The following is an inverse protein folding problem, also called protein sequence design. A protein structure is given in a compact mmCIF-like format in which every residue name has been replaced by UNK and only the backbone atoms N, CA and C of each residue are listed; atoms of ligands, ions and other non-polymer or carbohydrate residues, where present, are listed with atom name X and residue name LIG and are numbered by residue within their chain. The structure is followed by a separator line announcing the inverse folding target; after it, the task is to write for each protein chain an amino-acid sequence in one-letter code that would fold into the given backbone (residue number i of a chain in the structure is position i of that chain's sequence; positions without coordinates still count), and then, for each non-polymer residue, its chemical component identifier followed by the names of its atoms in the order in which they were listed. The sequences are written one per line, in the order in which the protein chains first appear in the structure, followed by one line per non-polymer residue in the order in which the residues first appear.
data_IF_968292320715
#
_entry.id   IF_968292320715
#
_cell.length_a   1.000
_cell.length_b   1.000
_cell.length_c   1.000
_cell.angle_alpha   90.00
_cell.angle_beta   90.00
_cell.angle_gamma   90.00
#
_symmetry.space_group_name_H-M   'P 1'
#
loop_
_entity.id
_entity.type
_entity.pdbx_description
1 polymer ?
#
# COMPACT_ATOMS: atom_id res chain seq x y z
N UNK A 1 1.98 -10.43 22.92
CA UNK A 1 0.72 -9.53 22.33
C UNK A 1 1.64 -8.03 22.94
N UNK A 2 2.21 -7.36 23.02
CA UNK A 2 2.40 -6.28 23.70
C UNK A 2 2.71 -5.14 23.27
N UNK A 3 1.98 -4.37 23.64
CA UNK A 3 2.17 -2.50 23.48
C UNK A 3 1.73 -2.16 21.70
N UNK A 4 2.02 -2.70 21.01
CA UNK A 4 1.94 -2.49 19.34
C UNK A 4 0.16 -2.69 19.34
N UNK A 5 -0.11 -3.96 19.54
CA UNK A 5 -2.02 -3.84 19.78
C UNK A 5 -2.66 -3.22 20.66
N UNK A 6 -2.07 -2.61 22.02
CA UNK A 6 -2.85 -1.71 22.06
C UNK A 6 -2.79 -0.28 22.00
N UNK A 7 -1.47 -0.19 21.16
CA UNK A 7 -1.67 1.34 20.38
C UNK A 7 -2.67 1.50 18.88
N UNK A 8 -2.37 -0.24 18.53
CA UNK A 8 -3.08 -0.10 17.37
C UNK A 8 -5.27 0.01 17.81
N UNK A 9 -5.34 -0.71 19.01
CA UNK A 9 -6.60 -1.07 19.07
C UNK A 9 -6.82 0.69 19.57
N UNK A 10 -6.23 0.86 19.75
CA UNK A 10 -6.63 2.63 21.02
C UNK A 10 -6.41 3.33 19.64
N UNK A 11 -5.81 3.64 18.47
CA UNK A 11 -6.32 4.58 17.54
C UNK A 11 -7.14 3.78 16.38
N UNK A 12 -7.44 2.90 15.85
CA UNK A 12 -8.29 2.14 15.55
C UNK A 12 -9.77 2.72 16.76
N UNK A 13 -10.06 2.62 17.67
CA UNK A 13 -11.14 2.93 18.46
C UNK A 13 -11.27 4.21 18.36
N UNK A 14 -10.78 5.34 18.30
CA UNK A 14 -10.42 6.76 18.60
C UNK A 14 -11.04 6.99 17.34
N UNK A 15 -10.07 6.47 16.16
CA UNK A 15 -10.62 6.80 14.55
C UNK A 15 -12.48 6.28 14.24
N UNK A 16 -12.12 5.45 14.68
CA UNK A 16 -13.84 4.79 14.44
C UNK A 16 -15.28 5.44 15.32
N UNK A 17 -14.32 5.84 16.58
CA UNK A 17 -15.72 6.86 17.31
C UNK A 17 -15.50 7.89 16.96
N UNK A 18 -14.14 8.84 16.29
CA UNK A 18 -14.43 10.17 15.90
C UNK A 18 -15.81 9.63 13.95
N UNK A 19 -15.35 8.80 13.48
CA UNK A 19 -15.86 8.52 11.92
C UNK A 19 -17.39 7.96 12.40
N UNK A 20 -18.00 7.62 13.44
CA UNK A 20 -19.32 7.64 13.85
C UNK A 20 -19.79 8.98 14.35
N UNK A 21 -19.39 10.06 14.62
CA UNK A 21 -19.88 11.37 15.13
C UNK A 21 -20.05 12.05 13.55
N UNK A 22 -19.41 12.07 12.58
CA UNK A 22 -19.10 12.39 11.31
C UNK A 22 -20.02 11.55 10.41
N UNK A 23 -20.83 10.73 10.91
CA UNK A 23 -21.87 10.49 10.00
C UNK A 23 -23.05 11.14 10.29
N UNK A 24 -23.01 12.05 11.24
CA UNK A 24 -24.42 13.07 11.46
C UNK A 24 -24.16 14.42 11.40
N UNK A 25 -22.93 14.33 10.07
CA UNK A 25 -22.95 15.99 9.25
C UNK A 25 -21.75 16.04 8.49
N UNK A 26 -21.79 16.22 6.97
CA UNK A 26 -20.85 16.81 6.06
C UNK A 26 -19.70 15.34 6.02
N UNK A 27 -20.02 15.63 4.00
CA UNK A 27 -19.05 14.47 3.27
C UNK A 27 -17.74 14.95 3.71
N UNK A 28 -17.21 15.96 4.63
CA UNK A 28 -15.80 16.35 3.94
C UNK A 28 -15.10 15.75 5.22
N UNK A 29 -14.39 14.71 5.53
CA UNK A 29 -14.01 14.14 5.72
C UNK A 29 -11.94 14.29 6.01
N UNK A 30 -11.23 15.63 5.52
CA UNK A 30 -10.39 16.21 5.46
C UNK A 30 -9.87 17.35 6.17
N UNK A 31 -10.85 18.35 6.46
CA UNK A 31 -10.12 19.36 7.13
C UNK A 31 -10.55 19.59 8.59
N UNK A 32 -12.15 19.94 8.94
CA UNK A 32 -13.05 20.04 9.86
C UNK A 32 -12.06 19.21 11.13
N UNK A 33 -11.96 17.43 10.68
CA UNK A 33 -11.76 16.43 11.72
C UNK A 33 -10.48 16.24 12.01
N UNK A 34 -9.25 16.44 11.05
CA UNK A 34 -7.78 16.52 11.86
C UNK A 34 -7.91 18.42 11.79
N UNK A 35 -8.47 18.94 11.90
CA UNK A 35 -8.88 20.26 12.92
C UNK A 35 -7.46 20.67 13.26
N UNK A 36 -7.09 21.24 12.61
CA UNK A 36 -5.46 22.07 12.57
C UNK A 36 -5.67 23.00 13.59
N UNK A 37 -4.87 22.69 14.77
CA UNK A 37 -5.12 24.00 15.55
C UNK A 37 -3.07 23.95 16.00
N UNK A 38 -3.14 25.48 16.63
CA UNK A 38 -2.02 25.58 17.34
C UNK A 38 -2.51 25.34 19.04
N UNK A 39 -1.81 24.85 19.81
CA UNK A 39 -2.07 24.84 21.20
C UNK A 39 -0.12 25.28 21.59
N UNK A 40 -0.57 26.28 22.27
CA UNK A 40 1.07 26.80 23.04
C UNK A 40 1.76 27.19 22.36
N UNK A 41 1.50 27.36 20.92
CA UNK A 41 2.50 27.76 19.97
C UNK A 41 2.84 26.37 18.75
N UNK A 42 1.99 25.23 19.48
CA UNK A 42 2.79 24.11 18.84
C UNK A 42 1.43 23.44 17.97
N UNK A 43 1.98 22.84 16.78
CA UNK A 43 0.86 22.14 15.76
C UNK A 43 0.61 20.84 16.33
N UNK A 44 -0.71 21.12 16.44
CA UNK A 44 -1.07 19.33 17.21
C UNK A 44 -2.64 19.02 16.14
N UNK A 45 -2.85 17.83 16.32
CA UNK A 45 -3.96 16.91 15.25
C UNK A 45 -4.64 16.69 16.23
N UNK A 46 -5.74 16.31 15.91
CA UNK A 46 -7.14 16.10 17.01
C UNK A 46 -7.29 16.12 18.46
N UNK A 47 -7.41 17.45 18.66
CA UNK A 47 -7.12 18.13 19.78
C UNK A 47 -8.48 17.77 21.09
N UNK A 48 -9.15 17.34 20.31
CA UNK A 48 -10.58 16.57 21.42
C UNK A 48 -10.44 15.52 21.60
N UNK A 49 -9.52 14.82 21.60
CA UNK A 49 -8.89 13.23 21.95
C UNK A 49 -7.31 13.40 22.41
N UNK A 50 -7.10 14.62 23.32
CA UNK A 50 -5.67 14.67 23.98
C UNK A 50 -5.03 15.37 23.08
N UNK A 51 -4.97 15.24 21.89
CA UNK A 51 -4.14 15.62 20.91
C UNK A 51 -3.03 15.25 20.21
N UNK A 52 -2.48 15.27 19.21
CA UNK A 52 -0.87 14.42 18.29
C UNK A 52 -0.14 15.88 17.94
N UNK A 53 0.69 15.40 19.04
CA UNK A 53 2.14 16.72 18.20
C UNK A 53 3.10 15.98 17.80
N UNK A 54 3.69 16.46 17.15
CA UNK A 54 4.77 16.54 16.43
C UNK A 54 5.54 14.59 17.05
N UNK A 55 6.09 15.16 18.03
CA UNK A 55 7.12 14.30 18.79
C UNK A 55 6.28 12.78 18.40
N UNK A 56 4.74 12.95 18.64
CA UNK A 56 3.80 11.71 19.37
C UNK A 56 4.11 11.00 17.82
N UNK A 57 3.82 11.79 16.85
CA UNK A 57 3.53 11.38 15.55
C UNK A 57 4.54 10.92 15.20
N UNK A 58 5.79 11.18 15.48
CA UNK A 58 7.01 10.37 15.14
C UNK A 58 7.45 9.51 15.68
N UNK A 59 7.05 9.27 16.88
CA UNK A 59 7.46 8.28 17.67
C UNK A 59 6.45 6.59 17.65
N UNK A 60 5.12 7.48 17.11
CA UNK A 60 4.12 6.32 17.09
C UNK A 60 4.83 5.53 15.33
N UNK A 61 4.89 6.89 14.36
CA UNK A 61 5.80 6.36 13.44
C UNK A 61 6.77 5.68 13.16
N UNK A 62 7.85 5.79 14.38
CA UNK A 62 8.95 4.85 14.63
C UNK A 62 8.33 3.36 15.13
N UNK A 63 7.34 2.96 15.56
CA UNK A 63 6.66 2.30 17.06
C UNK A 63 6.37 1.19 15.87
N UNK A 64 5.85 1.89 14.56
CA UNK A 64 4.75 0.70 13.78
C UNK A 64 5.86 0.32 12.95
N UNK A 65 6.78 1.31 12.25
CA UNK A 65 8.01 0.52 11.35
C UNK A 65 8.32 -0.46 12.15
N UNK A 66 9.24 -0.17 13.24
CA UNK A 66 9.51 -1.41 14.08
C UNK A 66 9.05 -2.66 14.12
N UNK A 67 7.70 -2.50 14.50
CA UNK A 67 6.46 -3.93 14.64
C UNK A 67 5.92 -4.01 13.03
N UNK A 68 6.14 -3.69 12.15
CA UNK A 68 5.63 -3.45 10.84
C UNK A 68 5.15 -5.07 10.47
N UNK A 69 5.72 -6.14 10.97
CA UNK A 69 5.34 -7.51 10.61
C UNK A 69 3.51 -7.66 11.41
N UNK A 70 4.14 -7.39 12.44
CA UNK A 70 3.28 -7.17 13.57
C UNK A 70 1.29 -6.61 13.12
N UNK A 71 1.90 -4.96 12.62
CA UNK A 71 1.34 -4.49 11.98
C UNK A 71 0.65 -5.21 11.02
N UNK A 72 0.86 -5.65 9.93
CA UNK A 72 0.43 -6.26 9.00
C UNK A 72 -0.28 -7.58 9.40
N UNK A 73 -0.14 -8.42 10.14
CA UNK A 73 -0.94 -9.76 10.48
C UNK A 73 -2.13 -8.82 11.74
N UNK A 74 -2.06 -7.50 12.34
CA UNK A 74 -3.23 -7.07 12.62
C UNK A 74 -3.92 -6.35 11.53
N UNK A 75 -3.44 -5.86 10.76
CA UNK A 75 -4.42 -5.36 9.74
C UNK A 75 -5.01 -6.44 8.61
N UNK A 76 -4.59 -7.32 8.88
CA UNK A 76 -5.35 -8.50 7.62
C UNK A 76 -6.17 -8.86 8.61
N UNK A 77 -5.89 -9.16 10.08
CA UNK A 77 -6.80 -9.91 11.42
C UNK A 77 -7.85 -8.99 11.62
N UNK A 78 -7.53 -7.66 11.62
CA UNK A 78 -8.78 -7.13 12.62
C UNK A 78 -9.28 -5.28 11.25
N UNK A 79 -8.71 -5.38 10.49
CA UNK A 79 -9.02 -4.32 9.19
C UNK A 79 -10.69 -3.70 9.36
N UNK A 80 -11.80 -4.81 9.43
CA UNK A 80 -12.96 -5.04 9.06
C UNK A 80 -13.75 -4.40 10.46
N UNK A 81 -12.91 -4.67 11.90
CA UNK A 81 -13.51 -4.38 13.42
C UNK A 81 -13.26 -3.40 13.65
N UNK A 82 -11.74 -2.39 13.30
CA UNK A 82 -10.91 -1.64 13.68
C UNK A 82 -10.87 -0.31 12.75
N UNK A 83 -11.46 -0.05 12.00
CA UNK A 83 -11.01 0.96 10.91
C UNK A 83 -10.73 2.20 11.31
N UNK A 84 -10.31 3.05 10.61
CA UNK A 84 -9.54 4.52 11.11
C UNK A 84 -8.04 4.37 10.62
N UNK A 85 -7.65 3.02 10.34
CA UNK A 85 -6.19 3.33 10.19
C UNK A 85 -5.56 4.64 8.93
N UNK A 86 -6.19 4.72 7.62
CA UNK A 86 -6.15 5.63 6.82
C UNK A 86 -5.92 7.07 7.84
N UNK A 87 -6.65 7.66 8.58
CA UNK A 87 -6.54 8.64 8.91
C UNK A 87 -5.37 8.92 9.95
N UNK A 88 -5.32 7.55 10.83
CA UNK A 88 -3.96 7.85 11.65
C UNK A 88 -2.53 8.08 10.84
N UNK A 89 -2.15 7.02 9.94
CA UNK A 89 -1.12 7.47 8.81
C UNK A 89 -1.67 9.20 8.33
N UNK A 90 -2.97 9.33 7.97
CA UNK A 90 -2.93 10.93 7.04
C UNK A 90 -2.40 11.77 8.44
N UNK A 91 -2.83 11.75 9.66
CA UNK A 91 -2.38 12.71 10.87
C UNK A 91 -1.22 12.58 10.74
N UNK A 92 -0.54 11.17 10.74
CA UNK A 92 1.22 11.40 10.82
C UNK A 92 1.44 11.91 9.59
N UNK A 93 1.44 11.56 8.12
CA UNK A 93 2.06 12.63 7.21
C UNK A 93 1.74 14.16 7.15
N UNK A 94 1.04 14.56 8.30
CA UNK A 94 0.43 16.16 8.29
C UNK A 94 1.59 16.27 9.28
N UNK A 95 2.27 15.67 10.31
CA UNK A 95 3.13 15.98 11.02
C UNK A 95 4.50 16.21 10.20
N UNK A 96 4.94 14.58 9.73
CA UNK A 96 6.04 14.14 8.84
C UNK A 96 6.36 15.38 8.05
N UNK A 97 5.33 16.34 7.18
CA UNK A 97 5.54 17.19 6.12
C UNK A 97 6.17 18.71 6.48
N UNK A 98 5.87 18.43 8.04
CA UNK A 98 6.44 19.71 8.56
C UNK A 98 7.96 19.67 9.18
N UNK A 99 8.52 18.65 9.12
CA UNK A 99 9.72 18.00 9.67
C UNK A 99 11.21 18.59 8.51
N UNK A 100 11.91 19.28 8.97
CA UNK A 100 13.19 19.49 8.33
C UNK A 100 13.87 18.84 7.41
N UNK A 101 14.18 17.46 7.47
CA UNK A 101 14.78 16.11 7.08
C UNK A 101 13.52 15.22 7.06
N UNK A 102 12.87 15.28 6.43
CA UNK A 102 11.71 14.17 6.73
C UNK A 102 11.79 12.74 5.95
N UNK A 103 12.52 12.66 4.78
CA UNK A 103 13.23 11.64 4.11
C UNK A 103 12.87 10.34 4.54
N UNK A 104 13.38 9.76 5.82
CA UNK A 104 13.12 8.37 6.18
C UNK A 104 11.98 8.74 6.97
N UNK A 105 11.18 9.65 7.69
CA UNK A 105 9.93 9.39 7.81
C UNK A 105 9.28 8.98 6.82
N UNK A 106 9.32 9.80 5.55
CA UNK A 106 8.76 9.85 4.43
C UNK A 106 8.64 8.07 4.02
N UNK A 107 10.07 7.49 3.89
CA UNK A 107 10.00 6.44 3.07
C UNK A 107 9.19 5.09 4.11
N UNK A 108 9.36 5.33 5.59
CA UNK A 108 8.69 4.61 6.54
C UNK A 108 6.97 4.71 6.44
N UNK A 109 6.62 5.96 6.32
CA UNK A 109 5.37 5.83 6.08
C UNK A 109 4.56 5.26 4.99
N UNK A 110 5.63 5.09 3.90
CA UNK A 110 5.28 5.25 2.43
C UNK A 110 4.85 3.72 2.38
N UNK A 111 6.27 3.18 2.87
CA UNK A 111 6.44 1.55 2.85
C UNK A 111 5.13 0.98 4.24
N UNK A 112 4.74 1.77 5.38
CA UNK A 112 3.72 1.01 6.10
C UNK A 112 2.44 1.57 5.10
N UNK A 113 2.05 2.51 4.67
CA UNK A 113 0.74 2.32 3.73
C UNK A 113 0.15 1.45 2.69
N UNK A 114 1.82 1.41 2.13
CA UNK A 114 1.20 0.35 0.85
C UNK A 114 1.32 -0.81 1.60
N UNK A 115 1.69 -1.15 2.91
CA UNK A 115 1.77 -2.18 3.49
C UNK A 115 0.52 -2.84 3.73
N UNK A 116 -0.12 -1.44 4.56
CA UNK A 116 -1.69 -1.66 5.30
C UNK A 116 -2.47 -1.91 3.60
N UNK A 117 -2.53 -0.59 2.52
CA UNK A 117 -3.93 -1.25 1.31
C UNK A 117 -3.59 -2.65 0.69
N UNK A 118 -2.58 -3.24 1.37
CA UNK A 118 -2.77 -5.01 0.99
C UNK A 118 -4.02 -5.36 1.45
N UNK A 119 -4.27 -4.99 2.55
CA UNK A 119 -5.44 -5.54 3.82
C UNK A 119 -6.47 -4.34 3.79
N UNK A 120 -5.96 -3.13 3.42
CA UNK A 120 -7.53 -2.18 3.72
C UNK A 120 -8.57 -2.27 2.93
N UNK A 121 -9.61 -2.21 3.67
CA UNK A 121 -10.99 -2.25 2.95
C UNK A 121 -11.54 -0.86 2.40
N UNK A 122 -12.39 -0.43 1.33
CA UNK A 122 -12.94 0.87 1.28
C UNK A 122 -14.07 1.01 2.65
N UNK A 123 -13.96 2.68 2.86
CA UNK A 123 -13.34 3.50 2.10
C UNK A 123 -11.61 3.81 2.72
N UNK A 124 -10.99 3.58 3.78
CA UNK A 124 -9.76 3.08 3.90
C UNK A 124 -8.67 2.92 3.04
N UNK A 125 -8.78 2.48 1.84
CA UNK A 125 -8.02 1.67 0.71
C UNK A 125 -8.20 3.23 -0.09
N UNK A 126 -9.01 3.82 -0.32
CA UNK A 126 -9.05 5.53 -0.97
C UNK A 126 -7.98 6.15 -0.42
N UNK A 127 -8.44 6.74 0.70
CA UNK A 127 -7.57 7.42 1.56
C UNK A 127 -6.39 7.20 1.38
N UNK A 128 -5.87 5.94 1.34
CA UNK A 128 -4.20 5.48 1.25
C UNK A 128 -3.90 5.32 -0.04
N UNK A 129 -4.33 5.21 -0.85
CA UNK A 129 -4.42 5.41 -2.07
C UNK A 129 -3.60 6.62 -2.58
N UNK A 130 -4.94 8.03 -2.21
CA UNK A 130 -4.59 9.05 -1.84
C UNK A 130 -3.09 9.95 -1.15
N UNK A 131 -2.86 9.19 0.08
CA UNK A 131 -1.78 9.12 1.04
C UNK A 131 -0.55 9.36 0.30
N UNK A 132 -0.48 7.91 -0.25
CA UNK A 132 0.87 7.33 -1.24
C UNK A 132 0.58 8.14 -2.27
N UNK A 133 0.15 8.70 -3.19
CA UNK A 133 0.37 9.80 -4.05
C UNK A 133 0.90 11.06 -3.34
N UNK A 134 0.14 11.88 -2.56
CA UNK A 134 1.20 12.78 -1.77
C UNK A 134 2.14 12.80 -1.03
N UNK A 135 2.49 11.43 -0.89
CA UNK A 135 4.28 10.99 -0.20
C UNK A 135 5.13 11.20 -1.77
N UNK A 136 4.30 10.65 -2.74
CA UNK A 136 5.46 10.35 -3.78
C UNK A 136 5.86 11.55 -4.36
N UNK A 137 4.58 12.59 -4.67
CA UNK A 137 4.68 14.33 -5.17
C UNK A 137 5.44 14.69 -3.94
N UNK A 138 5.63 14.53 -2.63
CA UNK A 138 6.63 15.54 -1.88
C UNK A 138 8.02 15.40 -1.81
N UNK A 139 8.40 14.40 -1.90
CA UNK A 139 10.04 14.24 -2.23
C UNK A 139 9.78 12.45 -3.57
N UNK A 140 10.16 12.76 -4.65
CA UNK A 140 10.22 11.62 -5.50
C UNK A 140 11.36 11.12 -4.83
N UNK A 141 11.15 9.78 -4.91
CA UNK A 141 12.04 8.51 -4.10
C UNK A 141 12.66 7.87 -5.44
N UNK A 142 13.62 7.95 -5.50
CA UNK A 142 14.81 7.04 -6.55
C UNK A 142 14.42 5.91 -6.18
N UNK A 143 14.81 5.17 -7.30
CA UNK A 143 14.28 3.67 -6.93
C UNK A 143 15.34 2.55 -6.04
N UNK A 144 15.97 3.39 -5.32
CA UNK A 144 16.85 2.54 -4.64
C UNK A 144 16.37 3.00 -3.33
N UNK A 145 15.55 4.22 -2.98
CA UNK A 145 14.59 4.33 -2.07
C UNK A 145 13.65 3.67 -1.87
N UNK A 146 12.97 2.45 -2.78
CA UNK A 146 11.99 1.42 -3.24
C UNK A 146 12.38 -0.02 -1.83
N UNK A 147 13.97 0.41 -1.27
CA UNK A 147 14.24 -0.75 -0.95
C UNK A 147 13.62 -0.73 0.84
N UNK A 148 13.35 -1.51 1.46
CA UNK A 148 12.66 -1.78 2.66
C UNK A 148 14.20 -1.89 3.96
N UNK A 149 14.13 -1.22 4.98
CA UNK A 149 14.99 -1.00 5.82
C UNK A 149 14.65 -1.15 7.14
N UNK A 150 14.57 -2.08 8.01
CA UNK A 150 15.28 -3.41 7.93
C UNK A 150 14.73 -4.28 6.29
N UNK A 151 16.00 -4.91 5.94
CA UNK A 151 15.59 -6.48 5.01
C UNK A 151 14.01 -6.99 5.35
N UNK A 152 13.09 -7.07 4.54
CA UNK A 152 12.21 -7.88 4.36
C UNK A 152 12.93 -9.69 4.43
N UNK A 153 12.30 -10.17 5.36
CA UNK A 153 12.39 -11.78 5.40
C UNK A 153 11.77 -12.76 4.98
N UNK A 154 12.23 -13.93 4.81
CA UNK A 154 11.12 -14.78 4.18
C UNK A 154 10.08 -14.79 4.92
N UNK A 155 9.60 -14.59 6.02
CA UNK A 155 8.60 -15.45 6.47
C UNK A 155 7.24 -13.71 6.40
N UNK A 156 8.19 -12.53 6.67
CA UNK A 156 7.36 -11.30 5.97
C UNK A 156 7.08 -11.41 4.46
N UNK A 157 7.75 -11.70 3.61
CA UNK A 157 7.98 -11.68 2.29
C UNK A 157 6.84 -12.46 1.61
N UNK A 158 6.36 -14.34 2.43
CA UNK A 158 5.29 -15.04 2.50
C UNK A 158 3.72 -14.51 2.85
N UNK A 159 4.09 -13.94 3.79
CA UNK A 159 2.70 -13.33 4.56
C UNK A 159 2.08 -12.08 3.14
N UNK A 160 2.95 -11.00 3.21
CA UNK A 160 2.64 -9.97 1.77
C UNK A 160 2.37 -11.00 -0.03
N UNK A 161 3.20 -12.02 0.04
CA UNK A 161 2.55 -12.98 -1.59
C UNK A 161 1.30 -13.19 -1.11
N UNK A 162 1.05 -14.03 -0.16
CA UNK A 162 -0.30 -14.75 0.30
C UNK A 162 -1.68 -13.84 0.17
N UNK A 163 -0.96 -12.28 0.77
CA UNK A 163 -2.10 -11.81 1.11
C UNK A 163 -2.50 -10.64 -0.03
N UNK A 164 -1.51 -10.56 -0.66
CA UNK A 164 -1.83 -9.93 -2.22
C UNK A 164 -2.12 -10.73 -3.56
N UNK A 165 -1.92 -12.22 -3.58
CA UNK A 165 -2.67 -13.41 -4.09
C UNK A 165 -4.08 -12.90 -4.23
N UNK A 166 -4.33 -13.35 -2.79
CA UNK A 166 -5.82 -13.54 -2.47
C UNK A 166 -6.77 -12.13 -2.73
N UNK A 167 -5.89 -10.95 -3.55
CA UNK A 167 -6.73 -9.70 -3.80
C UNK A 167 -6.67 -10.32 -5.12
N UNK A 168 -6.22 -11.02 -5.76
CA UNK A 168 -6.31 -11.75 -7.21
C UNK A 168 -7.73 -12.50 -7.68
N UNK A 169 -7.67 -13.87 -6.61
CA UNK A 169 -8.74 -14.63 -6.45
C UNK A 169 -10.12 -14.29 -5.96
N UNK A 170 -10.06 -12.72 -5.38
CA UNK A 170 -11.55 -12.30 -5.02
C UNK A 170 -12.18 -11.92 -6.24
N UNK A 171 -13.28 -12.40 -6.68
CA UNK A 171 -14.08 -12.12 -7.93
C UNK A 171 -15.06 -10.96 -7.80
N UNK A 172 -15.30 -10.62 -6.22
CA UNK A 172 -16.61 -9.79 -5.69
C UNK A 172 -16.46 -8.67 -4.72
N UNK A 173 -14.59 -8.52 -4.66
CA UNK A 173 -14.35 -7.35 -4.34
C UNK A 173 -14.25 -5.63 -4.91
N UNK A 174 -14.99 -4.98 -4.51
CA UNK A 174 -14.70 -3.36 -4.48
C UNK A 174 -13.36 -3.20 -5.14
N UNK A 175 -12.21 -3.84 -4.23
CA UNK A 175 -11.01 -4.30 -4.51
C UNK A 175 -10.40 -4.44 -5.87
N UNK A 176 -11.34 -4.73 -6.90
CA UNK A 176 -10.80 -5.30 -7.92
C UNK A 176 -10.63 -4.19 -9.04
N UNK A 177 -10.77 -2.57 -8.62
CA UNK A 177 -10.85 -1.74 -9.57
C UNK A 177 -9.27 -1.16 -9.22
N UNK A 178 -8.59 -1.59 -10.95
CA UNK A 178 -8.19 -1.34 -10.86
C UNK A 178 -6.13 -0.43 -10.56
N UNK A 179 -6.85 0.68 -10.01
CA UNK A 179 -5.84 2.09 -9.38
C UNK A 179 -5.37 1.05 -7.92
N UNK A 180 -6.25 -0.22 -7.23
CA UNK A 180 -5.52 -0.64 -6.11
C UNK A 180 -4.28 -1.52 -6.03
N UNK A 181 -4.31 -2.12 -7.00
CA UNK A 181 -3.43 -3.58 -7.16
C UNK A 181 -1.87 -2.76 -8.16
N UNK A 182 -1.27 -1.35 -8.49
CA UNK A 182 -0.86 -0.78 -8.79
C UNK A 182 0.40 -0.78 -7.50
N UNK A 183 0.10 0.26 -6.95
CA UNK A 183 0.85 0.42 -5.75
C UNK A 183 1.52 -0.78 -4.73
N UNK A 184 0.65 -1.89 -4.48
CA UNK A 184 1.00 -2.76 -3.82
C UNK A 184 2.25 -3.78 -4.74
N UNK A 185 2.16 -3.85 -5.86
CA UNK A 185 2.56 -4.92 -6.33
C UNK A 185 4.20 -4.77 -6.64
N UNK A 186 4.69 -3.57 -7.51
CA UNK A 186 6.12 -3.17 -6.76
C UNK A 186 6.71 -3.57 -5.85
N UNK A 187 6.19 -3.24 -4.17
CA UNK A 187 6.38 -3.61 -3.01
C UNK A 187 6.94 -5.26 -2.83
N UNK A 188 5.74 -5.78 -3.18
CA UNK A 188 5.75 -7.31 -2.76
C UNK A 188 6.47 -7.95 -4.29
N UNK A 189 6.36 -7.43 -5.51
CA UNK A 189 7.64 -8.11 -6.15
C UNK A 189 9.00 -8.08 -5.56
N UNK A 190 9.45 -6.92 -5.38
CA UNK A 190 10.64 -6.31 -4.79
C UNK A 190 11.37 -7.13 -3.60
N UNK A 191 10.09 -7.10 -3.01
CA UNK A 191 10.38 -7.90 -1.76
C UNK A 191 10.14 -9.38 -1.68
N UNK A 192 9.56 -10.14 -2.89
CA UNK A 192 9.75 -11.38 -3.05
C UNK A 192 11.25 -11.68 -3.75
N UNK A 193 11.42 -10.70 -4.64
CA UNK A 193 13.05 -11.14 -5.34
C UNK A 193 13.62 -10.84 -4.41
N UNK A 194 13.70 -10.15 -3.21
CA UNK A 194 14.72 -9.80 -2.44
C UNK A 194 15.19 -11.62 -1.29
N UNK A 195 13.81 -11.74 -0.69
CA UNK A 195 13.39 -12.79 0.40
C UNK A 195 13.11 -13.95 -0.15
N UNK A 196 12.64 -14.40 -1.14
CA UNK A 196 11.85 -15.39 -1.63
C UNK A 196 11.72 -15.06 -3.91
N UNK A 197 12.78 -15.50 -4.17
CA UNK A 197 13.35 -15.59 -5.57
C UNK A 197 12.21 -16.14 -6.15
N UNK A 198 11.90 -17.22 -6.24
CA UNK A 198 10.90 -18.72 -6.35
C UNK A 198 9.57 -17.94 -6.69
N UNK A 199 8.94 -17.35 -6.17
CA UNK A 199 8.00 -16.64 -5.99
C UNK A 199 7.67 -15.65 -7.03
N UNK A 200 8.40 -15.11 -7.28
CA UNK A 200 8.52 -13.77 -8.27
C UNK A 200 7.81 -13.52 -9.57
N UNK A 201 7.88 -15.34 -10.29
CA UNK A 201 7.41 -15.62 -11.11
C UNK A 201 6.05 -15.87 -11.19
N UNK A 202 5.35 -16.41 -10.34
CA UNK A 202 4.08 -16.40 -10.14
C UNK A 202 2.91 -15.20 -9.78
N UNK A 203 4.09 -13.99 -9.11
CA UNK A 203 3.60 -12.74 -9.18
C UNK A 203 3.12 -11.89 -10.62
N UNK A 204 4.28 -11.99 -11.28
CA UNK A 204 3.55 -11.30 -12.64
C UNK A 204 2.87 -12.18 -13.38
N UNK A 205 2.80 -13.56 -13.57
CA UNK A 205 1.84 -14.33 -13.94
C UNK A 205 0.23 -14.22 -13.39
N UNK A 206 -0.11 -13.67 -12.55
CA UNK A 206 -0.86 -13.75 -11.84
C UNK A 206 -1.69 -11.74 -12.01
N UNK A 207 -0.74 -11.60 -12.22
CA UNK A 207 -1.05 -9.84 -12.49
C UNK A 207 -0.91 -9.80 -13.68
N UNK A 208 -1.02 -10.47 -14.65
CA UNK A 208 -0.65 -10.86 -16.02
C UNK A 208 -2.38 -11.01 -16.10
N UNK A 209 -2.70 -12.08 -15.35
CA UNK A 209 -4.01 -12.63 -15.96
C UNK A 209 -4.94 -12.20 -15.42
N UNK A 210 -4.67 -11.33 -14.76
CA UNK A 210 -5.75 -10.49 -13.92
C UNK A 210 -6.23 -9.21 -15.37
N UNK A 211 -5.17 -8.66 -15.33
CA UNK A 211 -5.43 -7.41 -16.55
C UNK A 211 -6.29 -8.39 -17.64
N UNK A 212 -5.93 -9.22 -18.06
CA UNK A 212 -6.73 -9.79 -19.17
C UNK A 212 -8.16 -10.20 -18.84
N UNK A 213 -8.37 -10.82 -17.39
CA UNK A 213 -10.09 -10.98 -16.78
C UNK A 213 -10.14 -9.96 -17.13
N UNK A 214 -9.75 -8.96 -16.49
CA UNK A 214 -10.53 -7.19 -16.56
C UNK A 214 -10.74 -6.73 -17.93
N UNK A 215 -9.61 -6.80 -18.94
CA UNK A 215 -9.94 -6.01 -20.41
C UNK A 215 -11.35 -7.17 -21.03
N UNK A 216 -11.32 -8.42 -20.82
CA UNK A 216 -12.39 -9.37 -21.08
C UNK A 216 -13.54 -9.48 -20.63
N UNK A 217 -13.97 -8.68 -19.26
CA UNK A 217 -15.17 -8.75 -18.47
C UNK A 217 -15.91 -7.89 -18.88
N UNK A 218 -16.97 -8.55 -19.87
CA UNK A 218 -18.21 -7.83 -20.14
C UNK A 218 -19.23 -7.38 -19.10
N UNK A 219 -19.36 -7.65 -17.71
CA UNK A 219 -19.72 -7.48 -16.52
C UNK A 219 -19.70 -6.24 -16.13
N UNK A 220 -18.23 -6.11 -16.13
CA UNK A 220 -17.70 -4.71 -15.83
C UNK A 220 -18.47 -3.17 -16.00
N UNK A 221 -18.35 -2.38 -14.44
CA UNK A 221 -18.88 -1.24 -14.48
C UNK A 221 -18.40 -0.16 -15.47
N UNK A 222 -16.88 -0.30 -16.00
CA UNK A 222 -16.12 0.49 -16.73
C UNK A 222 -16.24 0.16 -17.82
N UNK A 223 -16.27 1.20 -18.82
CA UNK A 223 -16.06 1.42 -19.81
C UNK A 223 -14.76 0.39 -20.89
N UNK A 224 -15.14 0.04 -21.85
CA UNK A 224 -13.83 -0.45 -22.54
C UNK A 224 -12.21 0.35 -22.65
N UNK A 225 -12.56 1.60 -22.49
CA UNK A 225 -11.36 2.75 -22.64
C UNK A 225 -10.92 2.53 -20.88
N UNK A 226 -12.02 2.91 -20.46
CA UNK A 226 -11.19 2.95 -19.09
C UNK A 226 -10.87 1.86 -18.55
N UNK A 227 -11.12 0.45 -19.09
CA UNK A 227 -10.34 -0.94 -18.85
C UNK A 227 -8.72 -1.24 -19.18
N UNK A 228 -8.91 -0.26 -20.55
CA UNK A 228 -7.36 -0.44 -21.43
C UNK A 228 -6.83 0.64 -20.51
N UNK A 229 -6.74 2.01 -20.49
CA UNK A 229 -5.84 3.17 -19.83
C UNK A 229 -5.52 2.27 -18.03
N UNK A 230 -6.53 1.33 -17.61
CA UNK A 230 -6.71 0.73 -16.36
C UNK A 230 -5.14 -0.55 -16.73
N UNK A 231 -5.52 -0.71 -17.71
CA UNK A 231 -4.43 -2.40 -17.78
C UNK A 231 -3.09 -1.65 -18.42
N UNK A 232 -2.79 -0.76 -18.51
CA UNK A 232 -1.95 -0.01 -19.15
C UNK A 232 -1.04 0.69 -17.93
N UNK A 233 -1.67 1.28 -16.72
CA UNK A 233 -1.11 1.62 -16.09
C UNK A 233 -0.51 0.30 -14.88
N UNK A 234 -1.10 -0.25 -15.03
CA UNK A 234 -0.47 -1.95 -14.53
C UNK A 234 0.48 -2.22 -15.37
N UNK A 235 0.72 -2.10 -16.37
CA UNK A 235 1.85 -2.88 -17.62
C UNK A 235 2.69 -1.89 -16.65
N UNK A 236 2.85 -0.77 -17.07
CA UNK A 236 3.71 0.65 -17.03
C UNK A 236 4.59 -0.52 -15.36
N UNK A 237 3.64 -0.07 -14.87
CA UNK A 237 3.85 -0.39 -12.89
C UNK A 237 4.78 -1.70 -12.95
N UNK A 238 4.46 -2.61 -13.52
CA UNK A 238 5.25 -3.72 -13.50
C UNK A 238 6.41 -3.90 -14.29
N UNK A 239 6.71 -3.11 -15.29
CA UNK A 239 7.64 -2.47 -16.27
C UNK A 239 8.43 -2.39 -15.31
N UNK A 240 8.33 -0.94 -14.47
CA UNK A 240 9.38 -0.40 -14.38
C UNK A 240 10.08 -1.33 -12.45
N UNK A 241 8.81 -1.63 -11.79
CA UNK A 241 9.54 -2.69 -10.76
C UNK A 241 10.32 -4.03 -11.63
N UNK A 242 10.21 -4.50 -12.89
CA UNK A 242 11.10 -5.21 -13.12
C UNK A 242 12.75 -4.64 -13.43
N UNK A 243 12.38 -3.31 -14.14
CA UNK A 243 13.77 -2.38 -14.69
C UNK A 243 14.65 -2.25 -13.21
N UNK A 244 13.57 -1.88 -12.25
CA UNK A 244 14.62 -0.90 -11.01
C UNK A 244 15.00 -2.45 -10.41
N UNK A 245 14.87 -3.70 -10.23
CA UNK A 245 15.19 -4.98 -10.34
C UNK A 245 17.05 -5.55 -10.86
N UNK A 246 16.43 -4.58 -11.81
CA UNK A 246 17.53 -5.03 -13.25
C UNK A 246 18.61 -4.03 -12.88
N UNK A 247 18.18 -2.98 -13.12
CA UNK A 247 19.69 -1.43 -12.57
C UNK A 247 20.26 -1.82 -10.90
N UNK A 248 19.23 -1.68 -9.88
CA UNK A 248 19.65 -1.99 -8.76
C UNK A 248 19.31 -2.96 -7.76
N UNK A 249 19.11 -4.10 -8.00
CA UNK A 249 19.13 -5.58 -7.90
C UNK A 249 20.11 -6.35 -7.39
N UNK A 250 20.98 -7.08 -6.24
CA UNK A 250 21.76 -7.76 -6.32
C UNK A 250 21.94 -8.56 -7.27
N UNK A 251 22.56 -9.46 -7.87
CA UNK A 251 23.07 -10.01 -8.59
C UNK A 251 22.08 -11.78 -9.30
N UNK A 252 21.32 -11.66 -7.54
CA UNK A 252 20.66 -13.02 -8.12
C UNK A 252 18.97 -12.55 -8.70
N UNK A 253 19.12 -11.21 -8.22
CA UNK A 253 17.63 -10.82 -8.80
C UNK A 253 17.57 -10.26 -9.55
N UNK A 254 18.59 -9.89 -10.38
CA UNK A 254 18.55 -9.47 -11.65
C UNK A 254 19.33 -11.19 -12.65
N UNK A 255 19.46 -11.87 -12.15
CA UNK A 255 19.49 -13.56 -12.69
C UNK A 255 18.06 -13.66 -12.72
N UNK A 256 16.84 -13.62 -11.73
CA UNK A 256 15.69 -14.20 -11.64
C UNK A 256 15.18 -13.16 -12.51
N UNK A 257 15.27 -12.04 -12.15
CA UNK A 257 14.48 -11.19 -13.06
C UNK A 257 14.73 -11.04 -14.69
N UNK A 258 15.62 -11.70 -14.94
CA UNK A 258 15.92 -12.33 -16.74
C UNK A 258 15.20 -13.35 -16.75
N UNK A 259 15.55 -13.97 -16.04
CA UNK A 259 14.62 -15.88 -16.11
C UNK A 259 13.49 -15.42 -16.38
N UNK A 260 12.80 -15.07 -15.60
CA UNK A 260 10.95 -14.45 -15.59
C UNK A 260 10.53 -14.07 -16.86
N UNK A 261 11.37 -12.66 -17.46
CA UNK A 261 10.99 -12.08 -18.62
C UNK A 261 11.33 -13.18 -20.25
N UNK A 262 12.43 -13.86 -19.61
CA UNK A 262 12.34 -14.36 -20.97
C UNK A 262 11.44 -15.31 -21.05
N UNK A 263 11.01 -15.64 -19.70
CA UNK A 263 10.12 -17.45 -19.74
C UNK A 263 8.71 -16.22 -19.87
N UNK A 264 8.51 -15.10 -19.91
CA UNK A 264 7.17 -14.84 -20.10
C UNK A 264 7.33 -13.97 -21.71
N UNK A 265 8.52 -13.55 -22.26
CA UNK A 265 8.56 -13.30 -23.57
C UNK A 265 8.23 -14.53 -24.67
N UNK A 266 8.41 -15.44 -23.61
CA UNK A 266 8.42 -17.04 -24.69
C UNK A 266 7.45 -17.60 -24.76
N UNK A 267 6.36 -17.22 -23.61
CA UNK A 267 5.22 -17.42 -23.78
C UNK A 267 3.74 -16.76 -24.25
N UNK A 268 3.88 -17.26 -25.24
CA UNK A 268 2.46 -16.27 -26.29
C UNK A 268 1.18 -16.17 -25.60
N UNK A 269 0.80 -17.29 -25.15
CA UNK A 269 -0.11 -17.28 -24.83
C UNK A 269 -0.44 -16.48 -23.54
N UNK A 270 0.30 -16.22 -22.83
CA UNK A 270 0.45 -15.27 -21.51
C UNK A 270 0.29 -14.01 -22.21
N UNK A 271 0.48 -13.32 -23.41
CA UNK A 271 0.82 -12.01 -23.99
C UNK A 271 0.04 -11.68 -24.65
N UNK A 272 -1.17 -12.59 -24.94
CA UNK A 272 -2.34 -12.72 -26.11
C UNK A 272 -3.14 -12.43 -25.14
N UNK A 273 -4.42 -11.93 -25.08
CA UNK A 273 -6.11 -11.91 -24.72
C UNK A 273 -6.41 -13.11 -25.54
N UNK A 274 -6.82 -14.48 -25.02
CA UNK A 274 -6.91 -15.53 -25.37
C UNK A 274 -8.33 -15.13 -25.53
N UNK A 275 -8.69 -15.72 -27.09
CA UNK A 275 -10.12 -16.00 -28.00
C UNK A 275 -10.93 -16.56 -27.43
N UNK A 276 -10.93 -17.09 -26.26
CA UNK A 276 -12.05 -18.01 -25.87
C UNK A 276 -12.75 -16.55 -24.84
N UNK A 277 -13.51 -16.01 -25.65
CA UNK A 277 -14.41 -15.08 -25.02
C UNK A 277 -15.98 -15.23 -25.49
#
# INVERSE_FOLDING_TARGET
MGICYQVTAYAATLMSAALRRDQKGNDTLGAEFLGERYHQGEYVLLPKLGGLYQHDALWLLDELWNSRKSFMYLCAGLSKDLPGWSVLLTAIWHHVKRVKNPTMFIKRLRNLSIRFSLTALDPEFDLICNLVAELEDHIPLTPEDNQELPPVDQQDANFMITVFLRIFESENSVRAQSELICYPFGLVYHNALAAQPESAPSLLVAAIERVWKKLGDPGSALTLRERILDSFEYAIRATVSMSIALMSGGEQSKKVTVTVWTKLLRDVNILELGTDF
#
